data_IF_852718533885
#
_entry.id   IF_852718533885
#
_cell.length_a   1.000
_cell.length_b   1.000
_cell.length_c   1.000
_cell.angle_alpha   90.00
_cell.angle_beta   90.00
_cell.angle_gamma   90.00
#
_symmetry.space_group_name_H-M   'P 1'
#
loop_
_entity.id
_entity.type
_entity.pdbx_description
1 polymer ?
#
# COMPACT_ATOMS: atom_id res chain seq x y z
N UNK A 1 -28.16 -24.68 6.30
CA UNK A 1 -29.02 -23.58 6.65
C UNK A 1 -27.88 -22.59 6.53
N UNK A 2 -27.71 -21.80 5.09
CA UNK A 2 -26.77 -20.82 4.69
C UNK A 2 -27.11 -19.48 5.31
N UNK A 3 -27.08 -18.54 5.69
CA UNK A 3 -27.72 -17.21 6.27
C UNK A 3 -27.20 -16.57 4.83
N UNK A 4 -27.99 -16.23 4.48
CA UNK A 4 -27.61 -15.20 3.53
C UNK A 4 -27.68 -13.59 4.03
N UNK A 5 -26.81 -12.61 4.13
CA UNK A 5 -27.06 -11.20 5.00
C UNK A 5 -27.63 -10.79 3.43
N UNK A 6 -28.95 -10.40 3.17
CA UNK A 6 -29.43 -9.32 1.64
C UNK A 6 -28.65 -8.21 2.93
N UNK A 7 -28.03 -7.13 1.66
CA UNK A 7 -28.12 -5.80 1.64
C UNK A 7 -29.07 -5.38 0.85
N UNK A 8 -29.63 -4.27 0.88
CA UNK A 8 -30.66 -3.35 0.49
C UNK A 8 -30.12 -2.60 -0.33
N UNK A 9 -30.17 -2.54 -1.94
CA UNK A 9 -29.74 -1.94 -3.01
C UNK A 9 -28.93 -2.41 -4.24
N UNK A 10 -28.36 -3.97 -4.22
CA UNK A 10 -28.28 -4.64 -5.39
C UNK A 10 -29.51 -4.92 -6.21
N UNK A 11 -29.92 -4.18 -7.08
CA UNK A 11 -30.87 -4.53 -8.41
C UNK A 11 -30.17 -5.33 -9.12
N UNK A 12 -30.46 -6.33 -9.63
CA UNK A 12 -30.08 -7.47 -10.46
C UNK A 12 -30.50 -7.12 -11.83
N UNK A 13 -29.80 -6.11 -12.80
CA UNK A 13 -30.28 -6.04 -13.88
C UNK A 13 -29.41 -6.65 -15.17
N UNK A 14 -30.48 -8.23 -16.14
CA UNK A 14 -29.94 -8.36 -16.83
C UNK A 14 -30.36 -7.61 -17.74
N UNK A 15 -29.35 -7.41 -18.43
CA UNK A 15 -29.56 -6.86 -20.01
C UNK A 15 -28.94 -7.09 -21.51
N UNK A 16 -29.24 -7.75 -22.52
CA UNK A 16 -29.28 -8.64 -23.49
C UNK A 16 -28.47 -7.69 -24.59
N UNK A 17 -27.67 -7.99 -25.46
CA UNK A 17 -26.48 -7.31 -26.10
C UNK A 17 -27.29 -6.91 -27.51
N UNK A 18 -27.42 -5.61 -28.26
CA UNK A 18 -27.54 -6.15 -29.81
C UNK A 18 -26.32 -5.15 -30.35
N UNK A 19 -25.69 -5.85 -31.38
CA UNK A 19 -24.82 -4.66 -31.79
C UNK A 19 -25.01 -3.86 -32.87
N UNK A 20 -24.63 -2.42 -32.83
CA UNK A 20 -24.70 -1.63 -33.93
C UNK A 20 -23.28 -1.33 -34.56
N UNK A 21 -22.35 -1.06 -36.01
CA UNK A 21 -22.06 -0.67 -35.87
C UNK A 21 -21.83 0.88 -36.63
N UNK A 22 -21.25 1.83 -36.14
CA UNK A 22 -21.24 3.78 -36.49
C UNK A 22 -20.32 3.83 -36.66
N UNK A 23 -19.79 4.47 -37.23
CA UNK A 23 -19.23 5.00 -38.78
C UNK A 23 -18.76 6.65 -38.03
N UNK A 24 -17.71 7.42 -38.00
CA UNK A 24 -17.16 8.52 -37.58
C UNK A 24 -16.96 9.22 -36.49
N UNK A 25 -15.50 8.90 -35.62
CA UNK A 25 -15.45 10.52 -35.22
C UNK A 25 -15.77 11.46 -34.12
N UNK A 26 -16.27 10.98 -32.86
CA UNK A 26 -15.72 11.41 -31.65
C UNK A 26 -15.20 11.12 -30.42
N UNK A 27 -14.03 12.17 -30.10
CA UNK A 27 -13.43 11.57 -28.94
C UNK A 27 -14.04 11.77 -27.28
N UNK A 28 -14.06 11.14 -26.28
CA UNK A 28 -14.07 11.10 -24.96
C UNK A 28 -12.94 11.15 -24.21
N UNK A 29 -12.70 12.53 -23.28
CA UNK A 29 -11.44 12.34 -22.25
C UNK A 29 -12.35 12.35 -20.81
N UNK A 30 -11.66 11.10 -20.28
CA UNK A 30 -12.03 10.75 -18.89
C UNK A 30 -10.93 11.00 -18.39
N UNK A 31 -11.44 12.17 -16.69
CA UNK A 31 -10.54 12.51 -15.70
C UNK A 31 -11.27 12.26 -14.71
N UNK A 32 -10.88 11.43 -13.48
CA UNK A 32 -11.67 11.07 -12.70
C UNK A 32 -13.29 10.32 -12.14
N UNK A 33 -13.36 9.59 -11.18
CA UNK A 33 -12.74 8.31 -10.58
C UNK A 33 -13.69 7.54 -11.17
N UNK A 34 -13.65 6.02 -11.31
CA UNK A 34 -14.08 4.80 -12.37
C UNK A 34 -14.41 4.43 -11.01
N UNK A 35 -15.72 5.14 -9.90
CA UNK A 35 -16.76 3.55 -9.95
C UNK A 35 -16.89 2.96 -10.43
N UNK A 36 -16.43 1.49 -10.80
CA UNK A 36 -16.86 0.25 -11.47
C UNK A 36 -18.54 0.28 -11.08
N UNK A 37 -19.44 0.68 -11.89
CA UNK A 37 -20.74 0.03 -12.49
C UNK A 37 -21.26 0.16 -14.05
N UNK A 38 -20.46 -1.06 -14.58
CA UNK A 38 -20.93 -1.01 -16.15
C UNK A 38 -19.87 -1.90 -16.41
N UNK A 39 -20.24 -3.13 -17.87
CA UNK A 39 -19.28 -4.46 -18.15
C UNK A 39 -18.40 -3.51 -19.09
N UNK A 40 -17.06 -4.78 -19.23
CA UNK A 40 -16.04 -4.67 -19.19
C UNK A 40 -16.21 -4.62 -21.28
N UNK A 41 -15.69 -3.90 -22.38
CA UNK A 41 -16.43 -4.20 -23.75
C UNK A 41 -15.57 -5.02 -24.19
N UNK A 42 -15.83 -5.96 -25.05
CA UNK A 42 -14.86 -6.62 -26.01
C UNK A 42 -15.48 -6.51 -27.16
N UNK A 43 -14.93 -5.56 -28.34
CA UNK A 43 -14.96 -6.08 -29.43
C UNK A 43 -13.92 -4.95 -30.69
N UNK A 44 -13.32 -6.23 -31.69
CA UNK A 44 -12.30 -6.00 -32.49
C UNK A 44 -11.84 -4.73 -33.06
N UNK A 45 -10.77 -4.24 -31.94
CA UNK A 45 -10.32 -2.97 -32.58
C UNK A 45 -8.60 -2.93 -31.98
N UNK A 46 -7.83 -2.81 -32.31
CA UNK A 46 -6.36 -3.34 -31.42
C UNK A 46 -5.64 -1.92 -30.33
N UNK A 47 -5.23 -1.91 -29.35
CA UNK A 47 -5.39 -1.44 -28.59
C UNK A 47 -3.75 -1.41 -28.24
N UNK A 48 -3.19 0.32 -28.35
CA UNK A 48 -1.80 -0.07 -28.27
C UNK A 48 -1.65 1.61 -27.29
N UNK A 49 -0.56 1.05 -25.71
CA UNK A 49 -0.29 2.24 -25.18
C UNK A 49 1.16 2.69 -25.36
N UNK A 50 1.01 4.00 -24.37
CA UNK A 50 2.41 4.71 -24.95
C UNK A 50 2.64 4.84 -23.30
N UNK A 51 4.28 4.77 -22.54
CA UNK A 51 4.34 4.62 -21.39
C UNK A 51 5.38 6.02 -21.61
N UNK A 52 5.12 7.31 -20.79
CA UNK A 52 6.32 7.94 -20.68
C UNK A 52 6.41 8.28 -18.97
N UNK A 53 7.56 8.68 -18.77
CA UNK A 53 7.69 8.50 -17.26
C UNK A 53 6.87 9.25 -15.97
N UNK A 54 6.53 10.15 -16.42
CA UNK A 54 5.62 10.37 -15.63
C UNK A 54 4.03 10.46 -15.48
N UNK A 55 3.03 9.26 -14.78
CA UNK A 55 1.64 8.25 -15.05
C UNK A 55 0.97 9.50 -15.53
N UNK A 56 1.03 9.60 -17.23
CA UNK A 56 -0.34 9.67 -17.80
C UNK A 56 -0.93 8.72 -19.07
N UNK A 57 -1.89 7.72 -18.56
CA UNK A 57 -2.26 6.91 -19.09
C UNK A 57 -3.25 7.91 -20.10
N UNK A 58 -2.47 7.69 -21.28
CA UNK A 58 -3.14 7.82 -22.81
C UNK A 58 -3.68 6.93 -23.31
N UNK A 59 -5.18 6.12 -23.40
CA UNK A 59 -5.28 5.19 -24.33
C UNK A 59 -4.78 6.08 -25.66
N UNK A 60 -4.31 5.13 -26.64
CA UNK A 60 -4.01 5.45 -27.77
C UNK A 60 -5.46 5.20 -28.40
N UNK A 61 -6.51 6.10 -29.03
CA UNK A 61 -7.37 6.04 -29.90
C UNK A 61 -6.52 6.15 -31.10
N UNK A 62 -7.39 5.26 -32.43
CA UNK A 62 -7.34 5.64 -33.56
C UNK A 62 -6.89 6.89 -34.00
N UNK A 63 -5.45 6.75 -34.74
CA UNK A 63 -5.12 8.52 -35.43
C UNK A 63 -3.75 8.73 -34.60
N UNK A 64 -3.21 8.23 -33.58
CA UNK A 64 -1.83 8.38 -33.57
C UNK A 64 -0.85 8.12 -34.19
N UNK A 65 -0.11 8.75 -34.49
CA UNK A 65 1.05 8.55 -35.64
C UNK A 65 2.25 8.05 -34.76
N UNK A 66 2.68 6.55 -34.59
CA UNK A 66 3.43 6.65 -33.83
C UNK A 66 5.23 6.78 -33.93
N UNK A 67 5.83 7.26 -33.86
CA UNK A 67 6.75 7.71 -34.29
C UNK A 67 7.51 6.42 -34.16
N UNK A 68 7.90 5.76 -33.09
CA UNK A 68 8.32 4.18 -33.55
C UNK A 68 7.84 2.77 -33.75
N UNK A 69 7.91 2.15 -34.28
CA UNK A 69 7.54 0.83 -34.51
C UNK A 69 7.24 -0.36 -32.84
N UNK A 70 6.12 -0.54 -32.47
CA UNK A 70 5.38 -1.26 -31.21
C UNK A 70 6.16 -2.46 -31.06
N UNK A 71 6.91 -2.74 -29.47
CA UNK A 71 6.85 -4.33 -29.20
C UNK A 71 5.58 -4.97 -29.53
N UNK A 72 5.81 -6.07 -30.10
CA UNK A 72 4.76 -6.96 -30.17
C UNK A 72 4.47 -7.70 -29.26
N UNK A 73 3.41 -8.37 -28.36
CA UNK A 73 3.58 -9.24 -26.91
C UNK A 73 2.05 -10.06 -27.74
N UNK A 74 2.42 -11.64 -28.05
CA UNK A 74 1.35 -12.41 -28.41
C UNK A 74 0.30 -12.46 -27.43
N UNK A 75 -0.88 -12.74 -27.89
CA UNK A 75 -1.93 -13.19 -27.16
C UNK A 75 -2.42 -11.79 -26.40
N UNK A 76 -3.40 -11.97 -25.13
CA UNK A 76 -3.87 -11.01 -24.36
C UNK A 76 -2.85 -10.66 -23.20
N UNK A 77 -2.85 -9.29 -23.25
CA UNK A 77 -1.71 -8.87 -21.97
C UNK A 77 -3.25 -7.52 -21.10
N UNK A 78 -2.30 -7.89 -19.95
CA UNK A 78 -3.27 -7.27 -18.52
C UNK A 78 -1.52 -6.43 -17.90
N UNK A 79 -1.42 -4.81 -18.33
CA UNK A 79 -0.42 -3.99 -18.06
C UNK A 79 -0.79 -3.15 -16.68
N UNK A 80 -0.12 -3.40 -16.07
CA UNK A 80 -0.24 -2.82 -14.91
C UNK A 80 0.98 -2.46 -13.94
N UNK A 81 1.07 -1.15 -12.83
CA UNK A 81 1.60 -0.84 -12.22
C UNK A 81 2.36 -1.98 -11.22
N UNK A 82 3.54 -2.16 -11.25
CA UNK A 82 4.29 -2.94 -10.12
C UNK A 82 5.38 -2.94 -9.52
N UNK A 83 5.52 -2.40 -8.04
CA UNK A 83 6.66 -1.88 -8.21
C UNK A 83 7.54 -2.57 -6.84
N UNK A 84 8.40 -2.34 -7.13
CA UNK A 84 10.08 -2.97 -6.18
C UNK A 84 9.56 -2.87 -4.53
N UNK A 85 9.34 -1.52 -4.31
CA UNK A 85 9.09 -0.86 -3.07
C UNK A 85 7.83 -2.19 -2.30
N UNK A 86 8.09 -2.52 -1.59
CA UNK A 86 7.13 -3.15 -0.60
C UNK A 86 5.38 -2.52 -0.27
N UNK A 87 6.07 -0.85 -0.16
CA UNK A 87 4.43 -0.59 -0.09
C UNK A 87 3.52 -0.12 -1.25
N UNK A 88 4.56 0.18 -2.15
CA UNK A 88 4.03 0.34 -3.64
C UNK A 88 3.07 -0.93 -4.15
N UNK A 89 4.19 -1.86 -3.65
CA UNK A 89 3.67 -3.30 -4.28
C UNK A 89 1.97 -4.00 -3.70
N UNK A 90 1.64 -3.32 -2.38
CA UNK A 90 0.94 -3.69 -1.67
C UNK A 90 -0.18 -2.73 -2.15
N UNK A 91 -0.46 -1.57 -2.17
CA UNK A 91 -1.05 -0.95 -2.44
C UNK A 91 -2.00 -0.02 -3.55
N UNK A 92 -1.14 -0.28 -4.44
CA UNK A 92 -1.19 -0.34 -6.27
C UNK A 92 -1.35 -1.48 -6.90
N UNK A 93 -0.17 -2.49 -6.64
CA UNK A 93 -0.20 -3.75 -7.35
C UNK A 93 -1.41 -4.69 -7.12
N UNK A 94 -1.00 -5.14 -5.77
CA UNK A 94 -1.74 -6.47 -5.33
C UNK A 94 -3.28 -5.72 -4.67
N UNK A 95 -3.94 -4.72 -5.00
CA UNK A 95 -5.18 -4.43 -4.98
C UNK A 95 -5.50 -4.82 -5.94
N UNK A 96 -4.79 -4.15 -6.96
CA UNK A 96 -5.39 -4.29 -8.58
C UNK A 96 -5.95 -5.76 -8.91
N UNK A 97 -4.20 -6.56 -8.83
CA UNK A 97 -4.62 -7.90 -8.67
C UNK A 97 -6.05 -8.74 -7.64
N UNK A 98 -5.99 -8.00 -7.21
CA UNK A 98 -7.14 -8.76 -5.72
C UNK A 98 -8.53 -8.59 -6.41
N UNK A 99 -8.44 -6.74 -7.09
CA UNK A 99 -9.66 -6.16 -7.68
C UNK A 99 -10.43 -7.61 -9.03
N UNK A 100 -8.92 -7.64 -9.87
CA UNK A 100 -9.08 -8.30 -10.95
C UNK A 100 -9.32 -9.84 -10.82
N UNK A 101 -8.98 -10.66 -9.63
CA UNK A 101 -9.18 -11.68 -9.15
C UNK A 101 -10.54 -12.16 -8.37
N UNK A 102 -11.19 -10.96 -7.73
CA UNK A 102 -12.48 -10.85 -7.39
C UNK A 102 -13.71 -10.86 -8.26
N UNK A 103 -13.52 -10.03 -9.06
CA UNK A 103 -14.01 -10.02 -10.98
C UNK A 103 -13.82 -11.31 -11.47
N UNK A 104 -13.07 -12.36 -11.47
CA UNK A 104 -12.93 -13.80 -12.12
C UNK A 104 -12.28 -13.29 -13.42
N UNK A 105 -11.26 -11.74 -13.58
CA UNK A 105 -10.73 -11.83 -14.74
C UNK A 105 -9.17 -12.43 -14.88
N UNK A 106 -8.70 -12.80 -13.96
CA UNK A 106 -7.18 -13.90 -14.16
C UNK A 106 -7.42 -15.27 -14.55
N UNK A 107 -8.95 -15.48 -14.13
CA UNK A 107 -9.25 -16.74 -14.67
C UNK A 107 -9.84 -16.80 -15.82
N UNK A 108 -10.46 -16.40 -16.48
CA UNK A 108 -10.73 -15.69 -17.43
C UNK A 108 -9.82 -15.64 -18.65
N UNK A 109 -8.35 -15.33 -18.19
CA UNK A 109 -7.23 -14.96 -18.85
C UNK A 109 -6.07 -15.66 -18.32
N UNK A 110 -6.53 -16.53 -18.48
CA UNK A 110 -5.42 -17.63 -17.60
C UNK A 110 -3.61 -17.17 -18.49
N UNK A 111 -3.61 -17.43 -19.46
CA UNK A 111 -2.36 -17.08 -20.75
C UNK A 111 -2.36 -15.81 -20.81
N UNK A 112 -2.86 -14.88 -20.17
CA UNK A 112 -2.37 -13.58 -20.65
C UNK A 112 -0.56 -13.38 -20.26
N UNK A 113 -0.49 -12.03 -20.52
CA UNK A 113 0.65 -11.56 -20.68
C UNK A 113 0.97 -10.45 -19.20
N UNK A 114 1.19 -10.76 -18.01
CA UNK A 114 1.58 -9.50 -17.06
C UNK A 114 2.27 -8.66 -17.69
N UNK A 115 2.10 -7.42 -18.07
CA UNK A 115 3.06 -6.37 -18.17
C UNK A 115 3.56 -5.08 -17.28
N UNK A 116 3.98 -5.40 -16.66
CA UNK A 116 4.49 -4.49 -15.05
C UNK A 116 5.39 -3.73 -15.47
N UNK A 117 5.19 -2.23 -15.62
CA UNK A 117 6.35 -0.99 -16.10
C UNK A 117 6.86 -0.23 -15.08
N UNK A 118 7.12 -0.70 -14.17
CA UNK A 118 8.14 -0.47 -13.05
C UNK A 118 9.22 -1.01 -12.80
N UNK A 119 8.63 -2.63 -12.10
CA UNK A 119 8.94 -3.50 -11.49
C UNK A 119 8.70 -4.79 -12.00
N UNK A 120 9.49 -6.05 -11.65
CA UNK A 120 8.36 -7.30 -11.64
C UNK A 120 8.25 -7.53 -9.83
N UNK A 121 7.51 -8.23 -9.76
CA UNK A 121 7.07 -8.58 -7.82
C UNK A 121 8.79 -9.70 -7.63
N UNK A 122 8.91 -8.67 -6.30
CA UNK A 122 10.21 -9.44 -5.80
C UNK A 122 9.76 -10.35 -4.92
N UNK A 123 10.61 -11.85 -4.64
CA UNK A 123 10.37 -12.58 -3.67
C UNK A 123 9.40 -12.53 -2.68
N UNK A 124 9.33 -11.68 -1.89
CA UNK A 124 8.73 -11.94 -0.78
C UNK A 124 7.10 -10.73 -1.60
N UNK A 125 6.72 -10.31 -2.41
CA UNK A 125 5.92 -9.63 -3.30
C UNK A 125 4.67 -11.41 -3.88
N UNK A 126 5.89 -11.80 -4.56
CA UNK A 126 5.24 -13.09 -4.55
C UNK A 126 4.48 -14.13 -3.61
N UNK A 127 5.32 -14.13 -2.72
CA UNK A 127 5.15 -14.92 -1.60
C UNK A 127 3.89 -14.68 -1.17
N UNK A 128 3.58 -13.48 -0.55
CA UNK A 128 2.18 -12.48 -0.36
C UNK A 128 0.85 -13.08 -1.39
N UNK A 129 1.05 -12.98 -3.09
CA UNK A 129 0.22 -13.17 -3.77
C UNK A 129 -0.13 -14.66 -3.78
N UNK A 130 1.20 -15.87 -3.87
CA UNK A 130 0.52 -17.14 -3.05
C UNK A 130 -0.62 -17.37 -2.06
N UNK A 131 -0.16 -16.74 -1.51
CA UNK A 131 -0.80 -16.46 0.04
C UNK A 131 -2.10 -16.24 -0.13
N UNK A 132 -2.21 -15.31 -0.22
CA UNK A 132 -3.79 -14.40 -1.13
C UNK A 132 -4.46 -15.50 -2.45
N UNK A 133 -3.36 -16.68 -2.60
CA UNK A 133 -4.42 -17.33 -3.62
C UNK A 133 -4.60 -17.38 -5.04
N UNK A 134 -3.41 -15.79 -5.59
CA UNK A 134 -4.03 -15.42 -7.01
C UNK A 134 -3.10 -15.80 -7.54
N UNK A 135 -4.02 -16.31 -8.43
CA UNK A 135 -3.25 -17.08 -9.68
C UNK A 135 -2.71 -15.96 -10.54
N UNK A 136 -1.59 -15.83 -10.71
CA UNK A 136 -0.67 -14.97 -11.22
C UNK A 136 -0.71 -16.00 -12.73
N UNK A 137 -0.64 -14.55 -14.22
CA UNK A 137 -0.67 -15.24 -15.42
C UNK A 137 0.81 -16.12 -15.46
N UNK A 138 0.68 -17.00 -16.43
CA UNK A 138 2.24 -17.48 -16.55
C UNK A 138 3.23 -16.76 -17.13
N UNK A 139 3.20 -15.83 -17.57
CA UNK A 139 4.07 -14.88 -18.35
C UNK A 139 4.40 -13.68 -17.33
N UNK A 140 5.44 -13.38 -16.94
CA UNK A 140 5.43 -11.79 -16.42
C UNK A 140 6.57 -11.15 -17.57
N UNK A 141 6.18 -9.92 -17.86
CA UNK A 141 7.37 -9.03 -18.49
C UNK A 141 7.50 -8.00 -17.87
N UNK A 142 8.72 -7.51 -17.84
CA UNK A 142 8.81 -5.87 -17.15
C UNK A 142 8.56 -5.05 -18.85
N UNK A 143 8.36 -4.23 -18.51
CA UNK A 143 8.15 -2.75 -18.89
C UNK A 143 9.30 -2.06 -19.38
N UNK A 144 9.69 -1.79 -20.86
CA UNK A 144 10.78 -1.05 -20.71
C UNK A 144 10.47 0.39 -20.90
N UNK A 145 11.18 1.73 -20.11
CA UNK A 145 10.52 2.92 -20.48
C UNK A 145 10.80 3.54 -22.26
N UNK A 146 10.00 4.05 -22.35
CA UNK A 146 10.34 4.53 -23.89
C UNK A 146 10.11 3.33 -24.91
N UNK A 147 9.30 2.17 -24.63
CA UNK A 147 8.65 0.96 -25.96
C UNK A 147 7.02 1.30 -25.51
N UNK A 148 6.91 1.47 -27.10
CA UNK A 148 5.58 0.85 -26.98
C UNK A 148 5.35 -0.12 -27.19
N UNK A 149 3.94 -1.00 -26.91
CA UNK A 149 3.65 -2.18 -26.67
C UNK A 149 2.45 -2.29 -27.07
N UNK A 150 2.16 -3.48 -28.15
CA UNK A 150 1.26 -3.74 -28.76
C UNK A 150 1.05 -5.12 -28.50
N UNK A 151 -0.37 -5.62 -27.89
CA UNK A 151 -0.58 -6.65 -28.03
C UNK A 151 -1.63 -7.50 -29.00
N UNK A 152 -1.27 -8.66 -29.92
CA UNK A 152 -2.28 -8.97 -30.94
C UNK A 152 -3.26 -9.82 -30.24
N UNK A 153 -3.68 -9.91 -28.62
CA UNK A 153 -4.94 -10.31 -28.28
C UNK A 153 -5.64 -8.93 -27.48
N UNK A 154 -6.49 -8.97 -26.37
CA UNK A 154 -7.05 -8.28 -25.74
C UNK A 154 -5.79 -7.60 -25.06
N UNK A 155 -5.64 -6.19 -24.69
CA UNK A 155 -5.00 -5.54 -23.66
C UNK A 155 -6.08 -4.96 -22.43
N UNK A 156 -5.79 -5.71 -21.46
CA UNK A 156 -6.58 -4.68 -19.96
C UNK A 156 -5.51 -4.11 -19.27
N UNK A 157 -5.99 -2.70 -19.38
CA UNK A 157 -5.59 -1.83 -18.49
C UNK A 157 -6.11 -1.36 -17.23
N UNK A 158 -6.23 -2.00 -16.10
CA UNK A 158 -6.60 -1.29 -15.18
C UNK A 158 -6.41 0.21 -15.17
N UNK A 159 -7.34 1.03 -14.10
CA UNK A 159 -7.37 2.43 -14.26
C UNK A 159 -6.45 2.64 -13.10
N UNK A 160 -5.87 3.41 -13.35
CA UNK A 160 -4.63 3.40 -12.00
C UNK A 160 -4.92 4.46 -11.36
N UNK A 161 -5.25 4.95 -10.09
CA UNK A 161 -5.48 5.95 -8.99
C UNK A 161 -4.46 6.67 -9.20
N UNK A 162 -4.22 7.58 -9.66
CA UNK A 162 -2.73 8.72 -9.19
C UNK A 162 -3.29 9.47 -7.97
N UNK A 163 -2.15 8.86 -6.79
CA UNK A 163 -2.28 8.86 -5.84
C UNK A 163 -2.14 9.93 -5.43
N UNK A 164 -1.06 11.10 -5.70
CA UNK A 164 -0.82 12.35 -5.07
C UNK A 164 -1.33 13.99 -5.44
N UNK A 165 -2.17 13.64 -5.75
CA UNK A 165 -3.11 14.98 -6.23
C UNK A 165 -4.86 15.09 -5.73
N UNK A 166 -5.27 14.00 -5.11
CA UNK A 166 -6.23 14.59 -4.29
C UNK A 166 -6.43 14.80 -3.04
N UNK A 167 -6.65 16.57 -2.64
CA UNK A 167 -6.73 17.17 -1.40
C UNK A 167 -7.75 16.45 -0.76
N UNK A 168 -8.30 15.37 -1.03
CA UNK A 168 -9.44 14.95 -0.19
C UNK A 168 -9.01 13.85 1.03
N UNK A 169 -10.21 14.12 2.50
CA UNK A 169 -10.01 13.29 3.27
C UNK A 169 -10.48 11.98 3.61
N UNK A 170 -10.08 11.40 2.23
CA UNK A 170 -10.68 10.01 2.28
C UNK A 170 -9.46 9.53 2.51
N UNK A 171 -9.54 7.78 3.52
CA UNK A 171 -8.67 6.78 3.62
C UNK A 171 -7.71 6.96 1.88
N UNK A 172 -6.29 7.27 2.20
CA UNK A 172 -5.25 6.46 1.67
C UNK A 172 -5.65 5.93 0.48
N UNK A 173 -6.08 4.86 0.41
CA UNK A 173 -6.04 3.42 -0.71
C UNK A 173 -7.45 2.82 -0.43
N UNK A 174 -8.23 1.93 -0.83
CA UNK A 174 -9.38 1.44 -1.34
C UNK A 174 -9.60 0.21 -0.29
N UNK A 175 -9.93 0.84 0.57
CA UNK A 175 -9.68 0.25 2.26
C UNK A 175 -10.63 -0.79 2.41
N UNK A 176 -11.54 -1.13 1.38
CA UNK A 176 -12.37 -2.71 0.96
C UNK A 176 -11.16 -3.56 -0.20
N UNK A 177 -10.19 -3.23 -0.70
CA UNK A 177 -9.62 -3.71 -1.24
C UNK A 177 -8.34 -4.60 0.37
N UNK A 178 -7.91 -3.46 1.00
CA UNK A 178 -7.07 -3.93 1.76
C UNK A 178 -7.49 -4.99 2.68
N UNK A 179 -8.66 -4.96 3.24
CA UNK A 179 -9.57 -5.89 3.91
C UNK A 179 -9.53 -6.83 3.10
N UNK A 180 -9.73 -7.39 2.12
CA UNK A 180 -9.92 -8.18 1.21
C UNK A 180 -8.32 -9.17 1.59
N UNK A 181 -7.40 -8.09 0.97
CA UNK A 181 -6.04 -8.88 1.38
C UNK A 181 -6.12 -9.33 2.62
N UNK A 182 -6.15 -8.56 3.36
CA UNK A 182 -6.60 -9.31 5.17
C UNK A 182 -7.20 -10.38 4.96
N UNK A 183 -8.25 -10.66 4.90
CA UNK A 183 -9.41 -11.65 4.83
C UNK A 183 -8.79 -12.97 4.30
N UNK A 184 -7.95 -12.83 3.51
CA UNK A 184 -7.33 -14.12 2.67
C UNK A 184 -5.83 -14.56 3.59
N UNK A 185 -5.44 -13.41 4.40
CA UNK A 185 -4.44 -14.12 4.76
C UNK A 185 -4.57 -13.90 6.62
N UNK A 186 -5.26 -13.98 6.87
CA UNK A 186 -5.76 -14.43 8.46
C UNK A 186 -4.80 -15.54 8.90
N UNK A 187 -3.78 -15.11 10.19
CA UNK A 187 -3.46 -16.76 10.84
C UNK A 187 -4.21 -17.89 10.88
N UNK A 188 -5.40 -17.86 10.78
CA UNK A 188 -5.89 -19.24 11.06
C UNK A 188 -5.57 -20.13 9.41
N UNK A 189 -5.34 -19.46 8.48
CA UNK A 189 -5.22 -19.72 6.95
C UNK A 189 -4.13 -19.91 6.69
N UNK A 190 -3.17 -19.35 7.80
CA UNK A 190 -1.38 -19.35 7.86
C UNK A 190 -1.21 -19.92 8.02
N UNK A 191 -1.47 -21.04 8.97
CA UNK A 191 -1.14 -22.11 9.78
C UNK A 191 0.06 -22.76 8.65
N UNK A 192 1.09 -22.31 8.72
CA UNK A 192 1.97 -23.56 7.70
C UNK A 192 2.82 -23.96 9.05
N UNK A 193 3.33 -25.51 8.47
CA UNK A 193 4.55 -26.26 10.07
C UNK A 193 5.68 -25.27 10.07
N UNK A 194 5.76 -23.90 10.02
CA UNK A 194 6.99 -23.31 10.40
C UNK A 194 7.09 -23.11 12.03
N UNK A 195 7.89 -23.97 12.55
CA UNK A 195 8.42 -23.88 13.74
C UNK A 195 8.62 -23.03 14.54
N UNK A 196 8.35 -21.52 14.69
CA UNK A 196 8.85 -20.68 15.22
C UNK A 196 7.27 -20.55 16.29
N UNK A 197 7.58 -20.89 17.56
CA UNK A 197 6.46 -20.92 18.07
C UNK A 197 6.41 -19.57 19.04
N UNK A 198 5.92 -18.81 18.05
CA UNK A 198 5.29 -17.14 18.22
C UNK A 198 3.99 -17.81 19.49
N UNK A 199 5.09 -17.53 21.03
CA UNK A 199 4.66 -17.78 21.74
C UNK A 199 3.65 -16.88 22.42
N UNK A 200 2.32 -17.48 21.95
CA UNK A 200 0.89 -16.55 22.46
C UNK A 200 0.44 -16.07 24.28
N UNK A 201 1.69 -17.02 24.69
CA UNK A 201 1.46 -16.70 26.31
C UNK A 201 2.24 -15.54 26.63
N UNK A 202 0.98 -14.49 26.66
CA UNK A 202 1.10 -13.17 27.08
C UNK A 202 -0.21 -13.44 28.01
N UNK A 203 -0.12 -13.62 29.25
CA UNK A 203 -0.71 -13.79 30.56
C UNK A 203 -2.24 -12.45 30.65
N UNK A 204 -3.16 -13.20 29.38
CA UNK A 204 -4.14 -12.30 29.03
C UNK A 204 -3.72 -10.80 28.26
N UNK A 205 -2.32 -10.24 28.66
CA UNK A 205 -1.76 -9.08 28.21
C UNK A 205 -1.85 -9.14 26.16
N UNK A 206 -1.96 -8.03 26.05
CA UNK A 206 -1.83 -7.76 24.51
C UNK A 206 -0.50 -7.66 23.96
N UNK A 207 -0.16 -7.91 22.47
CA UNK A 207 1.25 -8.21 22.02
C UNK A 207 1.61 -6.63 21.76
N UNK A 208 2.78 -6.58 22.20
CA UNK A 208 3.85 -5.28 21.53
C UNK A 208 4.89 -5.82 21.42
N UNK A 209 5.17 -4.99 19.73
CA UNK A 209 5.90 -4.66 19.00
C UNK A 209 6.76 -3.60 18.48
N UNK A 210 8.06 -3.17 19.29
CA UNK A 210 8.47 -2.77 18.01
C UNK A 210 9.39 -3.09 16.77
N UNK A 211 9.34 -2.27 15.91
CA UNK A 211 9.52 -2.79 14.24
C UNK A 211 10.53 -2.00 14.02
N UNK A 212 11.78 -2.60 14.48
CA UNK A 212 13.35 -1.81 14.20
C UNK A 212 13.42 -1.66 12.53
N UNK A 213 14.16 -0.60 12.25
CA UNK A 213 14.90 -0.01 10.78
C UNK A 213 16.19 -0.51 11.20
N UNK A 214 16.84 -1.65 11.85
CA UNK A 214 18.42 -1.20 12.18
C UNK A 214 18.99 -1.32 10.91
N UNK A 215 19.89 -0.47 10.36
CA UNK A 215 20.74 -1.26 8.85
C UNK A 215 20.06 -0.16 7.97
N UNK A 216 19.06 0.64 8.23
CA UNK A 216 17.82 0.82 6.79
C UNK A 216 18.15 2.61 7.43
N UNK A 217 17.76 3.23 6.33
CA UNK A 217 17.37 4.94 6.39
C UNK A 217 15.83 4.63 7.07
N UNK A 218 15.97 6.33 8.21
CA UNK A 218 15.32 6.55 8.86
C UNK A 218 15.13 5.74 10.35
N UNK A 219 16.07 4.77 10.33
CA UNK A 219 16.50 3.90 11.66
C UNK A 219 16.41 5.35 13.09
N UNK A 220 15.92 4.80 13.92
CA UNK A 220 16.27 5.93 14.80
C UNK A 220 17.75 5.69 15.38
N UNK A 221 18.52 6.93 15.45
CA UNK A 221 19.68 6.53 15.89
C UNK A 221 19.99 6.25 16.95
N UNK A 222 19.24 6.74 18.12
CA UNK A 222 19.11 6.33 19.91
C UNK A 222 18.22 4.65 20.34
N UNK A 223 18.34 3.83 18.92
CA UNK A 223 16.97 2.92 18.70
C UNK A 223 17.66 1.78 20.17
N UNK A 224 18.41 1.39 20.68
CA UNK A 224 19.22 0.52 21.53
C UNK A 224 18.74 1.26 23.13
N UNK A 225 18.99 2.85 23.15
CA UNK A 225 18.79 3.30 24.42
C UNK A 225 17.07 3.72 24.26
N UNK A 226 16.11 4.00 23.32
CA UNK A 226 14.89 3.87 23.12
C UNK A 226 14.14 2.54 23.79
N UNK A 227 14.77 1.47 23.02
CA UNK A 227 13.88 -0.10 23.65
C UNK A 227 14.64 -0.22 24.82
N UNK A 228 15.95 0.04 25.31
CA UNK A 228 16.25 -0.61 27.01
C UNK A 228 15.32 0.52 27.72
N UNK A 229 14.84 1.89 27.49
CA UNK A 229 14.00 2.16 28.30
C UNK A 229 11.99 1.79 28.18
N UNK A 230 12.04 1.77 26.86
CA UNK A 230 10.60 1.17 26.58
C UNK A 230 10.61 -0.14 27.71
N UNK A 231 11.33 -0.87 27.37
CA UNK A 231 11.07 -2.31 28.30
C UNK A 231 10.78 -2.16 29.67
N UNK A 232 10.88 -1.04 30.46
CA UNK A 232 10.82 -0.44 31.70
C UNK A 232 9.23 -0.57 32.17
N UNK A 233 8.62 0.04 31.08
CA UNK A 233 7.53 0.36 30.54
C UNK A 233 6.44 -0.59 30.04
N UNK A 234 7.29 -1.29 29.43
CA UNK A 234 6.39 -2.38 28.76
C UNK A 234 7.49 -3.86 28.90
N UNK A 235 6.99 -4.22 30.11
CA UNK A 235 8.24 -5.72 29.89
C UNK A 235 8.36 -6.45 28.97
N UNK A 236 7.41 -6.57 28.16
CA UNK A 236 6.93 -7.67 27.10
C UNK A 236 7.00 -7.38 25.59
N UNK A 237 7.34 -6.32 25.45
CA UNK A 237 8.28 -5.47 24.09
C UNK A 237 8.91 -6.15 23.57
N UNK A 238 8.55 -7.00 22.39
CA UNK A 238 9.25 -7.37 21.69
C UNK A 238 10.11 -6.85 20.61
N UNK A 239 10.92 -6.71 19.70
CA UNK A 239 11.91 -6.21 18.90
C UNK A 239 11.76 -7.31 18.06
N UNK A 240 11.73 -6.34 16.56
CA UNK A 240 11.20 -7.24 15.23
C UNK A 240 12.42 -6.55 14.15
N UNK A 241 12.98 -7.16 13.54
CA UNK A 241 13.40 -7.27 12.01
C UNK A 241 12.84 -7.40 10.77
N UNK A 242 11.46 -6.79 10.01
CA UNK A 242 10.64 -7.68 9.13
C UNK A 242 11.09 -8.57 8.54
N UNK A 243 12.82 -8.24 7.49
CA UNK A 243 13.37 -8.92 6.54
C UNK A 243 13.51 -10.48 7.76
N UNK A 244 13.71 -10.88 8.64
CA UNK A 244 13.96 -12.12 9.45
C UNK A 244 12.80 -12.96 9.55
N UNK A 245 11.24 -12.38 8.64
CA UNK A 245 10.35 -13.49 8.72
C UNK A 245 9.91 -13.31 7.50
N UNK A 246 8.68 -14.54 7.09
CA UNK A 246 8.05 -14.86 6.36
C UNK A 246 6.96 -13.56 6.22
N UNK A 247 6.64 -13.35 5.06
CA UNK A 247 5.17 -12.77 5.23
C UNK A 247 3.94 -13.09 5.95
N UNK A 248 4.07 -14.66 5.98
CA UNK A 248 2.86 -15.07 6.43
C UNK A 248 3.32 -14.98 8.25
N UNK A 249 4.60 -14.68 8.67
CA UNK A 249 4.74 -14.63 9.87
C UNK A 249 5.07 -13.10 10.13
N UNK A 250 4.81 -12.23 9.33
CA UNK A 250 5.28 -10.80 9.19
C UNK A 250 3.44 -10.58 9.78
N UNK A 251 2.68 -10.94 8.53
CA UNK A 251 1.25 -11.03 8.96
C UNK A 251 0.61 -11.38 10.21
N UNK A 252 1.30 -12.76 10.71
CA UNK A 252 0.80 -13.05 12.18
C UNK A 252 0.95 -12.21 13.24
N UNK A 253 2.48 -11.81 13.16
CA UNK A 253 2.94 -10.56 14.34
C UNK A 253 2.04 -9.84 14.28
N UNK A 254 1.70 -8.81 12.94
CA UNK A 254 0.85 -7.61 12.82
C UNK A 254 -0.20 -7.84 13.14
N UNK A 255 -1.09 -9.05 13.19
CA UNK A 255 -2.68 -9.08 13.56
C UNK A 255 -2.86 -9.40 14.30
N UNK A 256 -2.13 -10.18 15.40
CA UNK A 256 -1.69 -10.00 16.81
C UNK A 256 -1.72 -9.13 17.51
N UNK A 257 -0.96 -8.15 17.19
CA UNK A 257 -0.45 -6.95 17.38
C UNK A 257 -1.32 -5.65 18.62
N UNK A 258 -1.44 -5.66 19.41
CA UNK A 258 -2.19 -4.80 20.19
C UNK A 258 -1.19 -3.21 20.37
N UNK A 259 -0.06 -3.12 19.77
CA UNK A 259 0.76 -2.23 20.30
C UNK A 259 1.77 -2.27 19.38
N UNK A 260 1.75 -1.12 18.56
CA UNK A 260 3.04 -1.52 17.59
C UNK A 260 4.34 0.04 17.19
N UNK A 261 5.24 -0.07 17.89
CA UNK A 261 6.22 1.03 17.48
C UNK A 261 6.92 0.41 16.53
N UNK A 262 7.08 1.89 15.73
CA UNK A 262 8.00 1.77 14.50
C UNK A 262 8.17 3.29 13.89
N UNK A 263 9.52 3.11 13.33
CA UNK A 263 9.78 4.11 12.41
C UNK A 263 9.06 4.74 10.90
N UNK A 264 8.95 5.48 10.71
CA UNK A 264 7.91 5.42 9.85
C UNK A 264 8.77 4.97 8.12
N UNK A 265 8.15 4.36 7.87
CA UNK A 265 8.24 3.32 6.08
C UNK A 265 7.83 1.70 5.82
N UNK A 266 8.15 1.60 4.49
CA UNK A 266 7.55 0.50 4.23
C UNK A 266 7.29 -0.64 5.16
N UNK A 267 7.92 -1.17 6.45
CA UNK A 267 7.62 -2.20 7.15
C UNK A 267 6.13 -1.76 7.94
N UNK A 268 5.87 -0.43 7.47
CA UNK A 268 4.42 -0.38 8.66
C UNK A 268 3.48 -0.54 7.34
N UNK A 269 3.81 -1.16 5.90
CA UNK A 269 2.65 -1.37 5.01
C UNK A 269 2.04 -3.00 6.10
N UNK A 270 2.62 -3.36 6.65
CA UNK A 270 1.97 -4.83 7.46
C UNK A 270 0.94 -4.42 8.45
N UNK A 271 0.89 -3.10 8.49
CA UNK A 271 -0.67 -2.79 9.49
C UNK A 271 -1.95 -3.07 8.67
N UNK A 272 -1.89 -3.33 7.27
CA UNK A 272 -3.01 -4.02 6.51
C UNK A 272 -3.24 -5.19 7.36
N UNK A 273 -2.58 -6.36 7.85
CA UNK A 273 -2.87 -7.73 8.94
C UNK A 273 -3.11 -6.89 9.84
N UNK A 274 -3.38 -5.68 10.91
CA UNK A 274 -3.54 -5.90 11.96
C UNK A 274 -5.06 -5.47 12.44
N UNK A 275 -6.12 -5.23 13.40
CA UNK A 275 -6.93 -5.05 13.62
C UNK A 275 -7.29 -3.60 13.90
N UNK A 276 -7.44 -2.78 12.92
CA UNK A 276 -7.47 -1.36 13.16
C UNK A 276 -8.28 -0.89 13.96
N UNK A 277 -9.50 -1.77 14.69
CA UNK A 277 -9.93 -0.83 15.75
C UNK A 277 -9.48 -1.26 17.21
N UNK A 278 -8.42 -2.18 17.21
CA UNK A 278 -7.46 -2.23 18.57
C UNK A 278 -6.33 -2.55 18.98
N UNK A 279 -5.94 -2.54 17.64
CA UNK A 279 -4.30 -1.58 17.61
C UNK A 279 -3.71 -0.69 18.05
N UNK A 280 -3.22 -0.43 18.60
CA UNK A 280 -2.41 1.04 18.79
C UNK A 280 -1.41 1.44 17.76
N UNK A 281 -1.06 2.48 17.36
CA UNK A 281 0.13 2.89 16.20
C UNK A 281 1.15 3.62 16.99
N UNK A 282 1.95 3.70 17.64
CA UNK A 282 3.30 4.45 17.53
C UNK A 282 4.16 4.84 16.68
N UNK A 283 4.07 5.94 16.07
CA UNK A 283 5.30 6.34 14.29
C UNK A 283 5.65 7.25 14.58
N UNK A 284 7.07 7.22 14.23
CA UNK A 284 8.26 7.69 14.28
C UNK A 284 8.77 8.40 13.10
N UNK A 285 8.30 9.64 12.53
CA UNK A 285 8.34 10.63 11.41
C UNK A 285 9.38 11.72 11.53
N UNK A 286 9.89 12.08 10.54
CA UNK A 286 10.93 13.64 10.69
C UNK A 286 10.04 14.33 10.50
N UNK A 287 10.76 15.60 10.89
CA UNK A 287 9.53 17.05 10.96
C UNK A 287 9.53 17.05 9.80
N UNK A 288 10.97 17.27 9.06
CA UNK A 288 10.90 18.15 7.75
C UNK A 288 10.15 17.32 6.72
N UNK A 289 9.78 16.30 6.59
CA UNK A 289 8.64 15.22 5.69
C UNK A 289 7.59 14.67 6.62
N UNK A 290 6.93 14.97 7.07
CA UNK A 290 5.97 14.39 8.45
C UNK A 290 5.21 13.61 7.17
N UNK A 291 5.30 12.20 7.37
CA UNK A 291 4.37 11.23 6.24
C UNK A 291 3.57 10.52 7.64
N UNK A 292 2.40 9.76 8.01
CA UNK A 292 1.64 9.08 8.67
C UNK A 292 0.86 7.58 7.62
N UNK A 293 0.98 6.47 8.33
CA UNK A 293 0.56 5.49 7.62
C UNK A 293 -0.92 5.57 8.06
N UNK A 294 -1.38 6.64 9.22
CA UNK A 294 -2.55 6.56 9.57
C UNK A 294 -3.41 7.04 8.55
N UNK A 295 -3.06 8.02 7.30
CA UNK A 295 -4.29 8.18 6.01
C UNK A 295 -4.22 6.77 5.16
N UNK A 296 -3.52 6.45 5.06
CA UNK A 296 -3.12 4.62 4.13
C UNK A 296 -4.06 3.51 5.02
N UNK A 297 -4.25 3.47 6.37
CA UNK A 297 -4.97 2.48 6.62
C UNK A 297 -6.63 3.18 7.71
N UNK A 298 -7.02 1.98 8.12
CA UNK A 298 -8.76 2.86 8.63
C UNK A 298 -7.94 2.43 10.59
N UNK A 299 -6.44 2.39 10.95
CA UNK A 299 -6.28 2.76 12.02
C UNK A 299 -6.96 3.84 13.27
N UNK A 300 -7.47 3.47 14.55
CA UNK A 300 -8.52 4.15 15.06
C UNK A 300 -7.64 5.12 16.46
N UNK A 301 -6.31 4.20 16.87
CA UNK A 301 -5.30 5.06 17.79
C UNK A 301 -3.96 4.97 16.89
N UNK A 302 -3.84 6.07 16.85
CA UNK A 302 -2.36 6.23 16.04
C UNK A 302 -1.68 7.33 16.86
N UNK A 303 -0.51 7.56 17.24
CA UNK A 303 0.48 8.15 17.84
C UNK A 303 1.54 8.85 17.09
N UNK A 304 1.51 10.00 16.22
CA UNK A 304 2.79 10.26 15.24
C UNK A 304 3.65 11.24 16.14
N UNK A 305 5.08 10.84 16.56
CA UNK A 305 6.07 11.40 16.87
C UNK A 305 7.06 12.15 15.49
N UNK A 306 6.86 13.16 15.39
CA UNK A 306 7.60 14.01 14.82
C UNK A 306 8.97 14.08 15.59
N UNK A 307 9.95 14.41 14.81
CA UNK A 307 11.18 13.70 15.18
C UNK A 307 12.51 14.67 14.16
N UNK A 308 13.51 15.68 14.80
CA UNK A 308 14.41 15.72 14.01
C UNK A 308 15.18 14.57 13.31
N UNK A 309 15.80 14.56 12.29
CA UNK A 309 16.58 13.72 11.16
C UNK A 309 17.84 14.20 10.83
N UNK A 310 18.99 13.23 10.72
CA UNK A 310 20.10 13.40 10.22
C UNK A 310 19.89 13.21 8.69
N UNK A 311 20.09 14.24 7.64
CA UNK A 311 20.05 14.45 6.22
C UNK A 311 21.03 13.28 5.95
N UNK A 312 20.27 12.55 4.77
CA UNK A 312 21.42 11.61 4.01
C UNK A 312 21.86 12.22 2.85
N UNK A 313 22.82 11.61 2.35
CA UNK A 313 23.45 12.05 1.18
C UNK A 313 22.30 12.20 0.20
N UNK A 314 23.21 13.69 -0.12
CA UNK A 314 22.41 14.51 -1.02
C UNK A 314 21.15 15.16 -1.56
N UNK A 315 20.68 15.18 0.27
CA UNK A 315 19.31 15.57 0.45
C UNK A 315 17.93 15.11 0.17
N UNK A 316 18.29 13.85 -0.18
CA UNK A 316 17.19 13.16 -1.36
C UNK A 316 16.32 12.48 0.10
N UNK A 317 17.00 11.98 0.97
CA UNK A 317 16.30 10.96 2.07
C UNK A 317 16.99 11.04 3.37
N UNK A 318 15.90 11.12 4.14
CA UNK A 318 16.57 11.42 6.11
C UNK A 318 17.71 9.94 6.13
N UNK A 319 19.28 9.64 6.58
CA UNK A 319 19.52 8.88 6.87
C UNK A 319 19.28 8.33 8.52
N UNK A 320 18.96 9.17 9.47
CA UNK A 320 18.61 8.61 10.71
C UNK A 320 17.59 9.44 11.78
N UNK A 321 17.09 9.12 12.16
CA UNK A 321 15.93 9.56 13.07
C UNK A 321 16.47 9.83 14.29
N UNK A 322 16.47 11.62 14.71
CA UNK A 322 16.97 12.03 16.15
C UNK A 322 15.93 12.06 17.33
N UNK A 323 15.44 10.94 17.66
CA UNK A 323 13.69 10.90 18.78
C UNK A 323 14.40 11.28 19.92
N UNK A 324 13.43 12.00 20.90
CA UNK A 324 13.53 12.39 21.95
C UNK A 324 13.37 11.28 22.88
N UNK A 325 14.03 10.57 23.16
CA UNK A 325 13.53 9.07 24.26
C UNK A 325 12.82 9.43 25.41
N UNK A 326 13.06 9.83 26.04
CA UNK A 326 12.34 10.68 27.41
C UNK A 326 11.29 11.08 27.23
N UNK A 327 10.70 11.96 26.04
CA UNK A 327 9.78 12.12 25.93
C UNK A 327 9.10 11.12 25.06
N UNK A 328 9.49 10.05 24.43
CA UNK A 328 8.21 9.16 23.84
C UNK A 328 8.20 8.56 25.12
N UNK A 329 9.25 7.74 25.68
CA UNK A 329 8.51 7.03 27.04
C UNK A 329 7.57 7.76 27.53
N UNK A 330 7.75 8.89 28.21
CA UNK A 330 6.72 9.69 29.14
C UNK A 330 6.07 9.41 28.07
N UNK A 331 5.29 9.99 27.29
CA UNK A 331 3.81 10.01 26.07
C UNK A 331 3.18 8.29 26.25
N UNK A 332 4.01 7.39 26.03
CA UNK A 332 3.63 5.94 26.02
C UNK A 332 3.03 5.96 27.76
N UNK A 333 3.81 6.11 28.60
CA UNK A 333 3.93 5.62 30.27
C UNK A 333 2.42 6.14 30.33
N UNK A 334 2.26 7.82 29.96
CA UNK A 334 0.97 8.78 30.88
C UNK A 334 0.02 8.85 29.45
N UNK A 335 0.14 8.59 28.42
CA UNK A 335 -1.23 8.81 27.29
C UNK A 335 -1.44 7.33 26.45
N UNK A 336 -0.44 6.54 25.72
CA UNK A 336 -0.72 5.55 25.17
C UNK A 336 -1.26 4.60 25.67
N UNK A 337 -0.86 4.04 27.36
CA UNK A 337 -1.13 2.88 28.21
C UNK A 337 -2.55 3.74 28.87
N UNK A 338 -2.49 4.04 28.48
CA UNK A 338 -3.83 4.92 29.72
C UNK A 338 -5.33 4.87 28.77
N UNK A 339 -4.90 5.17 27.68
CA UNK A 339 -5.91 5.47 26.45
C UNK A 339 -6.20 4.35 25.61
N UNK A 340 -5.60 3.47 25.95
CA UNK A 340 -4.91 2.63 24.85
C UNK A 340 -6.90 1.95 24.52
N UNK A 341 -7.62 2.42 25.22
CA UNK A 341 -9.61 1.94 24.40
C UNK A 341 -10.18 3.01 23.51
N UNK A 342 -9.83 4.57 23.70
CA UNK A 342 -10.35 5.43 22.69
C UNK A 342 -9.64 5.81 21.37
N UNK A 343 -10.57 5.89 19.99
CA UNK A 343 -10.01 6.29 19.18
C UNK A 343 -9.21 7.54 19.43
N UNK A 344 -8.12 7.66 19.34
CA UNK A 344 -7.22 8.82 19.26
C UNK A 344 -5.93 9.11 18.08
N UNK A 345 -6.24 10.27 17.73
CA UNK A 345 -4.94 10.86 16.90
C UNK A 345 -4.32 11.81 17.50
N UNK A 346 -3.08 11.86 17.72
CA UNK A 346 -2.08 12.81 18.17
C UNK A 346 -0.59 12.76 17.43
N UNK A 347 -0.43 14.53 17.09
CA UNK A 347 0.87 14.51 16.75
C UNK A 347 1.59 14.88 17.73
N UNK A 348 2.71 14.24 18.21
CA UNK A 348 3.05 14.96 19.06
C UNK A 348 4.64 15.44 18.50
N UNK A 349 4.73 17.07 18.63
CA UNK A 349 6.37 17.55 18.46
C UNK A 349 7.23 16.87 19.53
N UNK A 350 8.88 17.47 18.72
CA UNK A 350 9.70 17.06 19.41
C UNK A 350 9.76 18.83 20.78
N UNK A 351 10.39 17.71 21.79
CA UNK A 351 10.48 18.87 22.75
C UNK A 351 11.57 19.78 22.99
N UNK A 352 12.55 19.31 22.53
CA UNK A 352 14.03 19.57 22.07
C UNK A 352 13.88 20.68 20.73
N UNK A 353 14.41 22.10 21.02
CA UNK A 353 14.50 23.24 20.42
C UNK A 353 15.88 23.03 19.42
N UNK A 354 15.32 22.47 18.15
CA UNK A 354 16.55 22.78 17.25
C UNK A 354 17.04 24.11 16.59
N UNK A 355 17.87 24.59 16.35
CA UNK A 355 18.44 25.41 15.86
C UNK A 355 18.42 24.74 14.01
N UNK A 356 17.51 25.85 13.24
CA UNK A 356 17.87 25.74 11.75
C UNK A 356 16.31 24.60 11.59
N UNK A 357 15.29 24.24 12.09
CA UNK A 357 14.20 23.95 11.81
C UNK A 357 13.50 25.17 11.03
N UNK A 358 13.75 25.53 9.76
CA UNK A 358 13.06 26.35 8.49
C UNK A 358 11.45 25.91 8.99
N UNK A 359 10.92 26.81 9.68
CA UNK A 359 9.31 26.63 9.55
C UNK A 359 8.80 26.83 8.34
N UNK A 360 7.65 25.48 7.98
CA UNK A 360 7.45 25.61 6.55
C UNK A 360 7.04 26.74 5.96
N UNK A 361 7.52 26.65 4.64
CA UNK A 361 7.65 28.03 3.78
C UNK A 361 5.84 28.50 3.59
N UNK A 362 5.47 29.28 4.43
CA UNK A 362 4.32 30.25 4.44
C UNK A 362 3.95 29.76 3.03
N UNK A 363 2.22 30.27 3.07
CA UNK A 363 1.48 29.50 2.12
C UNK A 363 1.96 31.20 0.83
N UNK A 364 2.62 30.34 -0.47
CA UNK A 364 3.01 31.25 -1.00
C UNK A 364 1.52 32.43 -1.81
N UNK A 365 1.81 33.10 -1.56
CA UNK A 365 0.71 33.87 -1.46
C UNK A 365 0.34 33.99 -3.08
N UNK A 366 -1.22 33.92 -3.67
CA UNK A 366 -1.82 33.64 -5.09
C UNK A 366 -1.46 34.76 -5.76
N UNK A 367 -0.02 34.88 -6.60
CA UNK A 367 -0.13 36.17 -7.28
C UNK A 367 -0.66 36.46 -8.03
N UNK A 368 -1.88 36.52 -7.89
CA UNK A 368 -2.96 36.96 -9.13
C UNK A 368 -2.03 37.29 -10.31
N UNK A 369 -1.66 37.09 -11.01
CA UNK A 369 -1.28 37.74 -12.87
C UNK A 369 -1.53 36.62 -14.09
#
# INVERSE_FOLDING_TARGET
MEASINYPGATRVRNEFRSRRLHNDTFWRMSYPLVLSGPILKHGETQIMEYSGTVCFTGACEGVKLDRPPKLIQGDVIAMPCSGHYFHFVFETATMLEALHIHGMLEEFPDATLLCYDAIPSPSSRQMLELMGIPLPGRIELGKPDVLYQATGLMIVPPFHNYHYHREPYSSYNQWLLQSIRSRMTPSKLVTNTSRTITSDNDGKGRAIFVSRKGYRRGIQQEEELFTKLKTVLPHLESILPDDFSVAEQANLFASADLIISPHGASLTNLIFADWSKVTVVEVTPVTRAASFRMDTGVQRHYLFTCPSEPGEKDLWDKHLDCDVDNMVDVIKTDVLVHSHNATWRQIEPKRNIPGTLSPPAPKEATKQ
#
